data_IF_149690678347
#
_entry.id   IF_149690678347
#
_cell.length_a   1.000
_cell.length_b   1.000
_cell.length_c   1.000
_cell.angle_alpha   90.00
_cell.angle_beta   90.00
_cell.angle_gamma   90.00
#
_symmetry.space_group_name_H-M   'P 1'
#
loop_
_entity.id
_entity.type
_entity.pdbx_description
1 polymer ?
#
# COMPACT_ATOMS: atom_id res chain seq x y z
N UNK A 1 13.45 -19.17 6.97
CA UNK A 1 12.55 -17.95 7.40
C UNK A 1 12.76 -16.90 9.00
N UNK A 2 14.16 -16.15 8.70
CA UNK A 2 14.57 -15.44 10.15
C UNK A 2 13.37 -14.66 10.65
N UNK A 3 13.60 -14.31 11.74
CA UNK A 3 12.68 -13.05 12.26
C UNK A 3 12.49 -11.79 12.00
N UNK A 4 13.42 -11.42 11.21
CA UNK A 4 13.28 -10.43 10.39
C UNK A 4 12.32 -10.09 8.64
N UNK A 5 11.93 -11.61 8.26
CA UNK A 5 11.71 -11.97 6.67
C UNK A 5 10.84 -11.32 6.72
N UNK A 6 9.43 -10.65 7.47
CA UNK A 6 8.49 -9.55 7.26
C UNK A 6 8.79 -8.43 6.97
N UNK A 7 9.94 -7.47 8.18
CA UNK A 7 10.61 -6.29 7.88
C UNK A 7 11.08 -5.76 6.76
N UNK A 8 12.61 -7.25 6.52
CA UNK A 8 12.42 -7.05 5.09
C UNK A 8 12.04 -6.79 3.91
N UNK A 9 10.50 -7.27 4.10
CA UNK A 9 9.56 -7.07 2.61
C UNK A 9 9.05 -5.51 2.43
N UNK A 10 10.00 -5.00 3.98
CA UNK A 10 9.09 -3.85 3.65
C UNK A 10 10.42 -2.70 3.31
N UNK A 11 11.38 -3.47 3.20
CA UNK A 11 12.89 -2.34 3.06
C UNK A 11 13.40 -2.17 1.37
N UNK A 12 13.90 -0.66 1.96
CA UNK A 12 14.53 -0.02 0.15
C UNK A 12 16.15 -0.50 0.08
N UNK A 13 16.39 -1.89 0.70
CA UNK A 13 17.76 -2.17 0.75
C UNK A 13 17.79 -3.75 0.03
N UNK A 14 18.39 -3.56 -0.81
CA UNK A 14 18.18 -4.81 -1.80
C UNK A 14 18.35 -5.85 -0.82
N UNK A 15 19.70 -6.03 -0.25
CA UNK A 15 19.92 -7.18 0.58
C UNK A 15 18.99 -8.00 1.31
N UNK A 16 18.31 -7.14 2.16
CA UNK A 16 17.48 -7.06 3.21
C UNK A 16 16.10 -7.97 2.69
N UNK A 17 15.47 -7.47 1.08
CA UNK A 17 14.47 -8.30 0.19
C UNK A 17 14.50 -9.28 0.24
N UNK A 18 16.06 -9.24 -0.83
CA UNK A 18 16.47 -10.44 -1.25
C UNK A 18 16.45 -11.81 -0.14
N UNK A 19 16.95 -11.57 0.85
CA UNK A 19 17.09 -11.92 2.33
C UNK A 19 15.60 -12.57 2.77
N UNK A 20 14.69 -11.94 2.44
CA UNK A 20 13.16 -11.98 3.12
C UNK A 20 12.87 -12.51 1.94
N UNK A 21 12.58 -12.32 0.82
CA UNK A 21 12.03 -13.16 -0.19
C UNK A 21 12.65 -14.44 -0.15
N UNK A 22 13.80 -15.30 -0.02
CA UNK A 22 14.35 -16.45 0.15
C UNK A 22 14.14 -17.48 1.05
N UNK A 23 14.37 -16.22 1.88
CA UNK A 23 13.84 -17.15 3.30
C UNK A 23 12.03 -17.42 3.59
N UNK A 24 11.42 -16.62 2.90
CA UNK A 24 9.75 -17.03 2.37
C UNK A 24 9.59 -18.19 1.67
N UNK A 25 10.45 -18.17 0.13
CA UNK A 25 10.29 -18.87 -0.39
C UNK A 25 11.01 -20.39 -0.10
N UNK A 26 11.77 -20.57 0.84
CA UNK A 26 12.04 -22.00 1.60
C UNK A 26 11.43 -22.33 2.58
N UNK A 27 10.27 -21.75 3.11
CA UNK A 27 9.29 -22.36 3.97
C UNK A 27 8.25 -21.77 3.37
N UNK A 28 7.33 -22.28 2.79
CA UNK A 28 6.17 -22.23 2.20
C UNK A 28 5.26 -22.12 2.83
N UNK A 29 5.10 -23.10 4.32
CA UNK A 29 4.06 -23.02 4.78
C UNK A 29 3.72 -22.19 5.64
N UNK A 30 4.80 -21.82 6.36
CA UNK A 30 5.70 -20.69 7.38
C UNK A 30 4.83 -19.41 6.90
N UNK A 31 5.73 -19.13 5.47
CA UNK A 31 5.57 -18.09 4.80
C UNK A 31 3.92 -17.67 4.78
N UNK A 32 3.16 -18.25 4.15
CA UNK A 32 1.57 -18.43 3.79
C UNK A 32 0.36 -18.36 5.27
N UNK A 33 1.23 -19.10 6.13
CA UNK A 33 0.43 -18.93 7.41
C UNK A 33 0.94 -17.48 8.17
N UNK A 34 2.13 -16.87 8.08
CA UNK A 34 2.10 -15.44 8.09
C UNK A 34 1.62 -14.16 7.47
N UNK A 35 1.46 -14.26 6.36
CA UNK A 35 1.43 -13.54 5.45
C UNK A 35 -0.50 -13.68 5.52
N UNK A 36 -1.46 -14.57 5.56
CA UNK A 36 -2.34 -14.74 6.17
C UNK A 36 -2.71 -14.07 6.79
N UNK A 37 -1.75 -14.39 8.52
CA UNK A 37 -1.93 -13.60 10.04
C UNK A 37 -2.05 -11.75 9.47
N UNK A 38 -1.11 -11.97 8.51
CA UNK A 38 -0.65 -9.93 8.83
C UNK A 38 -1.19 -9.23 7.78
N UNK A 39 -1.13 -9.57 6.23
CA UNK A 39 -1.95 -9.07 5.43
C UNK A 39 -2.88 -9.48 5.04
N UNK A 40 -4.15 -8.14 4.66
CA UNK A 40 -5.59 -8.36 5.00
C UNK A 40 -5.54 -7.32 3.52
N UNK A 41 -6.99 -7.81 2.78
CA UNK A 41 -7.32 -6.99 1.20
C UNK A 41 -7.09 -5.76 1.99
N UNK A 42 -6.59 -4.84 1.28
CA UNK A 42 -6.76 -2.97 1.62
C UNK A 42 -8.03 -2.48 0.79
N UNK A 43 -8.71 -2.26 1.50
CA UNK A 43 -9.99 -1.49 1.05
C UNK A 43 -9.77 0.31 1.30
N UNK A 44 -10.26 1.24 0.62
CA UNK A 44 -10.14 2.58 0.59
C UNK A 44 -10.88 2.74 1.65
N UNK A 45 -10.44 4.20 2.34
CA UNK A 45 -10.74 4.72 3.27
C UNK A 45 -12.11 5.16 3.31
N UNK A 46 -12.72 5.31 3.90
CA UNK A 46 -14.58 6.27 4.09
C UNK A 46 -13.71 7.78 4.18
N UNK A 47 -14.26 8.36 3.10
CA UNK A 47 -14.30 9.86 2.77
C UNK A 47 -14.59 10.37 4.15
N UNK A 48 -15.88 10.08 5.07
CA UNK A 48 -16.01 10.68 6.25
C UNK A 48 -14.90 10.74 7.26
N UNK A 49 -13.82 10.05 7.17
CA UNK A 49 -12.96 9.58 7.61
C UNK A 49 -11.58 10.83 7.36
N UNK A 50 -11.30 11.26 6.56
CA UNK A 50 -10.06 11.73 6.00
C UNK A 50 -10.59 13.05 5.39
N UNK A 51 -12.18 13.48 5.70
CA UNK A 51 -12.16 14.89 5.53
C UNK A 51 -11.95 16.25 6.47
N UNK A 52 -11.86 15.49 7.79
CA UNK A 52 -11.06 16.51 8.45
C UNK A 52 -9.37 16.47 8.57
N UNK A 53 -8.82 15.68 8.00
CA UNK A 53 -7.66 15.75 7.98
C UNK A 53 -7.03 16.30 6.80
N UNK A 54 -8.03 16.30 5.41
CA UNK A 54 -7.66 17.18 4.71
C UNK A 54 -7.77 18.39 4.31
N UNK A 55 -9.00 19.18 5.90
CA UNK A 55 -9.06 20.49 6.30
C UNK A 55 -8.20 21.00 7.22
N UNK A 56 -7.41 19.67 7.20
CA UNK A 56 -6.41 20.16 8.52
C UNK A 56 -4.67 20.86 7.84
N UNK A 57 -5.15 20.49 6.38
CA UNK A 57 -3.72 20.72 5.82
C UNK A 57 -3.79 22.22 5.38
N UNK A 58 -4.88 23.04 5.32
CA UNK A 58 -5.24 24.27 5.67
C UNK A 58 -5.16 25.19 6.63
N UNK A 59 -4.97 24.24 7.70
CA UNK A 59 -4.66 24.55 9.26
C UNK A 59 -3.66 26.13 9.39
N UNK A 60 -4.01 26.81 10.22
CA UNK A 60 -2.94 28.11 10.83
C UNK A 60 -1.70 27.38 11.35
N UNK A 61 -1.66 26.60 12.19
CA UNK A 61 -0.56 25.80 12.63
C UNK A 61 0.42 25.00 11.29
N UNK A 62 1.67 25.30 11.56
CA UNK A 62 2.15 24.21 10.75
C UNK A 62 2.17 22.73 11.26
N UNK A 63 2.58 22.74 12.25
CA UNK A 63 2.65 21.37 12.99
C UNK A 63 1.34 20.50 12.89
N UNK A 64 0.24 21.15 12.45
CA UNK A 64 -0.87 20.26 12.23
C UNK A 64 -1.39 20.09 10.64
N UNK A 65 -0.83 21.07 9.60
CA UNK A 65 -0.88 20.82 8.47
C UNK A 65 0.36 19.54 8.05
N UNK A 66 1.64 19.84 8.55
CA UNK A 66 2.47 18.27 8.72
C UNK A 66 1.83 17.23 9.18
N UNK A 67 1.26 17.04 10.17
CA UNK A 67 1.07 15.66 10.57
C UNK A 67 -0.30 15.04 9.79
N UNK A 68 -1.25 16.40 9.29
CA UNK A 68 -1.79 15.94 8.72
C UNK A 68 -1.54 15.29 6.94
N UNK A 69 -0.35 16.35 6.12
CA UNK A 69 -0.28 15.66 5.09
C UNK A 69 0.69 14.10 5.43
N UNK A 70 1.90 13.76 6.60
CA UNK A 70 2.09 12.88 6.74
C UNK A 70 1.27 11.59 7.01
N UNK A 71 -0.06 11.97 7.68
CA UNK A 71 -1.39 10.78 8.10
C UNK A 71 -1.65 10.59 6.32
N UNK A 72 -1.95 11.72 5.69
CA UNK A 72 -2.61 11.21 4.27
C UNK A 72 -1.31 10.55 3.34
N UNK A 73 0.02 10.66 3.57
CA UNK A 73 0.67 9.76 2.99
C UNK A 73 1.05 8.59 3.23
N UNK A 74 0.68 8.06 4.83
CA UNK A 74 0.44 6.54 4.99
C UNK A 74 -0.54 5.94 4.00
N UNK A 75 -1.35 6.34 3.67
CA UNK A 75 -2.56 5.84 2.94
C UNK A 75 -1.95 5.54 1.51
N UNK A 76 -1.00 5.96 0.95
CA UNK A 76 -0.43 6.20 -0.73
C UNK A 76 -1.30 5.99 -1.25
N UNK A 77 -1.37 4.59 -2.81
CA UNK A 77 -2.16 4.98 -3.21
C UNK A 77 -3.66 4.92 -3.40
N UNK A 78 -4.00 4.30 -2.17
CA UNK A 78 -5.89 4.22 -1.91
C UNK A 78 -6.24 5.60 -1.69
N UNK A 79 -6.02 6.85 -1.42
CA UNK A 79 -6.63 7.60 -0.88
C UNK A 79 -6.48 8.85 -2.38
N UNK A 80 -5.82 8.26 -3.41
CA UNK A 80 -5.68 8.58 -5.09
C UNK A 80 -6.92 9.21 -5.52
N UNK A 81 -7.98 8.56 -5.47
CA UNK A 81 -9.88 8.91 -5.96
C UNK A 81 -10.00 9.88 -4.93
N UNK A 82 -9.96 10.10 -3.67
CA UNK A 82 -10.28 11.02 -2.72
C UNK A 82 -9.38 12.49 -3.03
N UNK A 83 -8.31 12.51 -2.93
CA UNK A 83 -6.96 13.66 -3.14
C UNK A 83 -7.81 14.10 -4.84
N UNK A 84 -8.02 13.46 -5.47
CA UNK A 84 -8.41 14.08 -7.02
C UNK A 84 -10.16 14.81 -6.53
N UNK A 85 -11.10 14.43 -5.83
CA UNK A 85 -12.16 14.97 -5.25
C UNK A 85 -11.82 16.22 -4.53
N UNK A 86 -10.79 16.46 -3.78
CA UNK A 86 -10.68 17.62 -2.47
C UNK A 86 -9.94 18.20 -3.82
N UNK A 87 -9.05 18.00 -4.55
CA UNK A 87 -8.46 18.70 -5.16
C UNK A 87 -9.34 20.38 -5.61
N UNK A 88 -10.27 19.63 -6.72
CA UNK A 88 -11.42 19.68 -7.43
C UNK A 88 -12.19 21.11 -6.52
N UNK A 89 -12.36 20.61 -5.00
CA UNK A 89 -13.22 21.58 -3.77
C UNK A 89 -12.24 22.66 -3.57
N UNK A 90 -10.86 22.45 -3.58
CA UNK A 90 -10.20 23.47 -2.79
C UNK A 90 -9.94 24.35 -3.09
N UNK A 91 -10.36 25.40 -1.93
CA UNK A 91 -10.38 27.22 -1.82
C UNK A 91 -9.42 27.60 -1.37
N UNK A 92 -8.23 26.90 -0.47
CA UNK A 92 -7.38 27.66 -0.21
C UNK A 92 -6.31 27.20 -0.78
N UNK A 93 -4.94 28.22 -0.95
CA UNK A 93 -3.91 27.86 -1.92
C UNK A 93 -3.00 27.06 -1.05
N UNK A 94 -2.78 27.07 0.17
CA UNK A 94 -1.62 26.01 0.42
C UNK A 94 -2.77 24.46 0.67
N UNK A 95 -3.53 24.43 0.99
CA UNK A 95 -3.99 23.46 0.84
C UNK A 95 -4.17 22.65 -0.95
N UNK A 96 -4.76 23.71 -1.90
CA UNK A 96 -4.24 23.03 -3.27
C UNK A 96 -2.91 22.54 -3.54
N UNK A 97 -1.70 23.45 -3.09
CA UNK A 97 -0.18 23.11 -3.41
C UNK A 97 -0.64 21.67 -2.73
N UNK A 98 -0.20 21.22 -1.43
CA UNK A 98 0.09 20.02 -1.01
C UNK A 98 -0.93 19.11 -1.01
N UNK A 99 -2.43 18.99 -1.87
CA UNK A 99 -3.12 18.41 -2.31
C UNK A 99 -2.50 18.09 -4.12
N UNK A 100 -2.05 18.83 -4.48
CA UNK A 100 -1.49 18.58 -5.62
C UNK A 100 -0.02 17.20 -5.44
N UNK A 101 0.31 18.11 -4.15
CA UNK A 101 1.81 17.63 -4.22
C UNK A 101 1.40 15.46 -4.03
N UNK A 102 0.47 15.55 -2.36
CA UNK A 102 0.08 14.04 -2.43
C UNK A 102 -0.79 13.19 -3.20
N UNK A 103 -1.40 14.25 -4.34
CA UNK A 103 -2.32 13.41 -5.45
C UNK A 103 -0.76 12.71 -6.61
N UNK A 104 0.26 13.48 -6.68
CA UNK A 104 1.29 13.74 -7.90
C UNK A 104 2.36 12.53 -7.24
N UNK A 105 2.36 12.21 -5.67
CA UNK A 105 3.03 11.36 -5.03
C UNK A 105 1.75 9.70 -4.87
N UNK A 106 0.73 10.02 -4.74
CA UNK A 106 -0.19 8.68 -5.08
C UNK A 106 -0.31 8.13 -6.74
N UNK A 107 0.17 8.97 -7.28
CA UNK A 107 -0.21 8.81 -8.92
C UNK A 107 1.05 7.91 -9.40
N UNK A 108 2.17 7.89 -8.65
CA UNK A 108 3.30 7.65 -8.85
C UNK A 108 3.68 6.60 -8.55
N UNK A 109 3.71 5.68 -9.54
CA UNK A 109 3.80 3.66 -9.26
C UNK A 109 5.11 3.60 -8.45
N UNK A 110 6.47 4.80 -8.39
CA UNK A 110 7.21 4.47 -7.73
C UNK A 110 7.67 4.66 -6.35
N UNK A 111 6.79 5.77 -5.91
CA UNK A 111 6.06 6.36 -4.83
C UNK A 111 5.54 5.52 -3.74
N UNK A 112 6.25 4.71 -3.48
CA UNK A 112 5.49 3.57 -1.94
C UNK A 112 5.78 3.30 -0.92
N UNK A 113 4.52 3.37 -0.44
CA UNK A 113 4.29 3.39 1.23
C UNK A 113 5.72 2.29 1.78
N UNK A 114 5.99 2.24 2.75
CA UNK A 114 6.74 0.86 3.32
C UNK A 114 5.32 -0.26 3.20
N UNK A 115 4.09 -0.27 2.85
CA UNK A 115 3.18 -1.20 3.28
C UNK A 115 3.28 -1.70 2.19
N UNK A 116 3.01 -0.53 1.03
CA UNK A 116 3.20 -1.01 -0.65
C UNK A 116 4.33 -1.60 -1.09
N UNK A 117 5.24 -1.67 -0.89
CA UNK A 117 6.49 -2.39 -1.32
C UNK A 117 6.46 -3.69 -0.52
N UNK A 118 6.05 -3.70 1.00
CA UNK A 118 5.84 -5.09 0.89
C UNK A 118 4.24 -6.06 0.18
N UNK A 119 3.38 -5.28 0.37
CA UNK A 119 2.37 -5.67 -0.80
C UNK A 119 2.90 -6.30 -2.02
N UNK A 120 3.74 -5.52 -2.70
CA UNK A 120 4.52 -6.13 -4.15
C UNK A 120 5.44 -7.62 -3.79
N UNK A 121 5.81 -6.97 -2.82
CA UNK A 121 6.85 -8.62 -2.45
C UNK A 121 5.92 -9.94 -1.93
N UNK A 122 5.14 -9.83 -0.81
CA UNK A 122 4.16 -10.39 -0.28
C UNK A 122 3.27 -11.22 -1.58
N UNK A 123 2.93 -10.54 -2.46
CA UNK A 123 2.85 -11.07 -4.00
C UNK A 123 3.69 -12.09 -4.93
N UNK A 124 4.77 -11.71 -4.66
CA UNK A 124 5.91 -12.27 -5.27
C UNK A 124 6.56 -13.79 -4.47
N UNK A 125 6.16 -13.58 -3.13
CA UNK A 125 6.43 -15.11 -2.62
C UNK A 125 5.44 -15.53 -2.87
N UNK A 126 3.74 -15.56 -2.81
CA UNK A 126 3.21 -15.74 -2.90
C UNK A 126 2.96 -16.69 -4.69
N UNK A 127 3.47 -15.79 -5.50
CA UNK A 127 3.76 -16.60 -6.75
C UNK A 127 5.09 -17.38 -7.02
N UNK A 128 5.69 -17.38 -6.24
CA UNK A 128 6.81 -17.92 -6.01
C UNK A 128 6.62 -19.54 -5.52
N UNK A 129 5.43 -19.38 -4.57
CA UNK A 129 5.67 -20.63 -4.03
C UNK A 129 4.29 -21.63 -4.57
N UNK A 130 3.41 -20.59 -5.64
CA UNK A 130 2.81 -21.05 -6.91
C UNK A 130 1.61 -21.94 -6.48
N UNK A 131 1.16 -22.54 -4.84
CA UNK A 131 0.24 -23.48 -4.56
C UNK A 131 -1.54 -22.89 -4.72
N UNK A 132 -2.09 -24.23 -5.00
CA UNK A 132 -3.58 -23.80 -4.77
C UNK A 132 -4.21 -22.53 -3.83
N UNK A 133 -3.65 -22.81 -2.53
CA UNK A 133 -3.46 -21.80 -1.80
C UNK A 133 -2.97 -20.71 -1.77
N UNK A 134 -2.00 -20.43 -2.21
CA UNK A 134 -1.74 -19.38 -2.55
C UNK A 134 -2.68 -18.46 -3.81
N UNK A 135 -3.07 -19.27 -5.03
CA UNK A 135 -3.71 -19.07 -5.77
C UNK A 135 -5.47 -18.08 -5.37
N UNK A 136 -5.85 -19.09 -4.18
CA UNK A 136 -6.73 -18.01 -3.22
C UNK A 136 -6.31 -17.30 -2.74
N UNK A 137 -5.49 -16.92 -2.02
CA UNK A 137 -4.80 -15.56 -1.11
C UNK A 137 -4.86 -14.66 -1.89
N UNK A 138 -3.94 -14.71 -3.36
CA UNK A 138 -4.31 -13.53 -4.40
C UNK A 138 -5.50 -13.28 -4.85
N UNK A 139 -6.77 -14.47 -5.39
CA UNK A 139 -7.80 -14.06 -5.00
C UNK A 139 -8.72 -13.03 -4.16
N UNK A 140 -8.71 -13.45 -3.01
CA UNK A 140 -9.14 -12.66 -1.59
C UNK A 140 -8.22 -10.98 -1.49
N UNK A 141 -7.21 -10.96 -1.74
CA UNK A 141 -6.64 -9.89 -2.01
C UNK A 141 -6.43 -9.03 -3.40
N UNK A 142 -7.26 -9.43 -4.14
CA UNK A 142 -8.09 -9.13 -5.68
C UNK A 142 -9.33 -8.20 -5.39
N UNK A 143 -9.86 -8.72 -4.25
CA UNK A 143 -10.99 -7.52 -3.76
C UNK A 143 -11.25 -6.74 -3.11
N UNK A 144 -9.36 -6.21 -2.81
CA UNK A 144 -9.94 -4.56 -2.20
C UNK A 144 -9.87 -3.71 -3.36
N UNK A 145 -9.46 -2.42 -2.97
CA UNK A 145 -9.75 -1.07 -4.07
C UNK A 145 -9.38 -0.61 -4.98
N UNK A 146 -9.29 -0.66 -6.00
CA UNK A 146 -8.97 -0.20 -7.67
C UNK A 146 -7.80 -0.08 -7.37
N UNK A 147 -7.40 0.88 -6.64
CA UNK A 147 -6.13 1.71 -6.18
C UNK A 147 -5.11 1.21 -5.57
N UNK A 148 -5.49 0.36 -4.51
CA UNK A 148 -4.46 -0.64 -3.94
C UNK A 148 -3.27 -1.35 -4.19
N UNK A 149 -2.03 -0.91 -4.37
CA UNK A 149 -1.23 -1.45 -5.10
C UNK A 149 -1.08 -3.52 -4.62
N UNK A 150 -1.59 -3.64 -2.95
CA UNK A 150 -1.96 -4.76 -3.36
C UNK A 150 -2.80 -6.21 -4.20
N UNK A 151 -4.39 -4.55 -4.37
CA UNK A 151 -5.24 -5.18 -5.15
C UNK A 151 -4.84 -5.73 -6.79
N UNK A 152 -3.88 -4.70 -7.14
CA UNK A 152 -3.45 -4.32 -8.25
C UNK A 152 -2.84 -5.68 -8.60
N UNK A 153 -1.39 -6.22 -7.88
CA UNK A 153 -0.28 -6.83 -8.03
C UNK A 153 -1.37 -7.95 -7.96
N UNK A 154 -1.97 -8.30 -6.88
CA UNK A 154 -2.40 -10.17 -6.90
C UNK A 154 -3.57 -9.94 -8.11
N UNK A 155 -4.14 -9.02 -8.29
CA UNK A 155 -4.92 -9.62 -10.19
C UNK A 155 -3.74 -9.68 -11.31
N UNK A 156 -2.65 -8.95 -11.05
CA UNK A 156 -1.77 -9.39 -12.05
C UNK A 156 -1.24 -10.58 -12.44
N UNK A 157 -0.91 -11.04 -10.73
CA UNK A 157 -0.52 -12.09 -10.88
C UNK A 157 -1.13 -13.04 -11.52
N UNK A 158 -2.09 -13.38 -10.74
CA UNK A 158 -3.37 -14.34 -11.30
C UNK A 158 -3.88 -13.92 -13.09
N UNK A 159 -3.50 -13.29 -13.83
CA UNK A 159 -3.85 -12.83 -15.13
C UNK A 159 -2.35 -13.18 -15.79
N UNK A 160 -1.65 -13.56 -15.13
CA UNK A 160 -0.28 -14.25 -15.87
C UNK A 160 -0.35 -16.09 -16.02
N UNK A 161 -1.16 -16.18 -15.07
CA UNK A 161 -1.07 -17.62 -14.62
C UNK A 161 -2.66 -18.68 -15.19
N UNK A 162 -3.28 -18.05 -15.95
CA UNK A 162 -4.41 -18.70 -16.57
C UNK A 162 -3.80 -19.50 -18.13
#
# INVERSE_FOLDING_TARGET
MNEHSWDYLASSQWREVNDGLCGMCNEPARAMALLREKMKPVFAPATRELDPVIDDLADRGLAKRDAAQQRLQEYGHTIEPLLRQALGAAVHPEQNRRLRQLLADSEDPEIQTREERRAVRAVEVLESIGTDESRRMLKEYAQGAGSAVLTLQARRALAVRE
#
